data_IF_266520963374
#
_entry.id   IF_266520963374
#
_cell.length_a   1.000
_cell.length_b   1.000
_cell.length_c   1.000
_cell.angle_alpha   90.00
_cell.angle_beta   90.00
_cell.angle_gamma   90.00
#
_symmetry.space_group_name_H-M   'P 1'
#
loop_
_entity.id
_entity.type
_entity.pdbx_description
1 polymer ?
#
# COMPACT_ATOMS: atom_id res chain seq x y z
N UNK A 1 26.86 -11.55 -48.26
CA UNK A 1 25.45 -11.95 -46.89
C UNK A 1 25.33 -11.33 -45.98
N UNK A 2 23.87 -11.07 -45.83
CA UNK A 2 23.13 -9.85 -45.27
C UNK A 2 23.23 -10.08 -43.75
N UNK A 3 24.77 -10.33 -42.84
CA UNK A 3 24.43 -10.93 -41.64
C UNK A 3 24.46 -9.62 -40.38
N UNK A 4 25.26 -8.26 -40.90
CA UNK A 4 25.21 -7.00 -40.36
C UNK A 4 24.07 -6.54 -39.94
N UNK A 5 22.90 -6.37 -41.33
CA UNK A 5 21.42 -6.39 -40.81
C UNK A 5 20.60 -7.11 -39.62
N UNK A 6 21.11 -8.64 -39.37
CA UNK A 6 20.68 -9.71 -38.93
C UNK A 6 21.07 -9.30 -37.08
N UNK A 7 22.42 -9.10 -36.97
CA UNK A 7 23.29 -8.24 -35.54
C UNK A 7 22.47 -7.49 -35.06
N UNK A 8 22.28 -5.98 -35.68
CA UNK A 8 21.34 -4.95 -35.53
C UNK A 8 20.33 -5.03 -34.86
N UNK A 9 19.87 -6.23 -35.61
CA UNK A 9 18.06 -6.48 -35.47
C UNK A 9 17.81 -7.42 -34.38
N UNK A 10 18.83 -8.26 -33.96
CA UNK A 10 18.57 -9.32 -32.58
C UNK A 10 19.39 -8.28 -31.85
N UNK A 11 20.27 -7.59 -31.62
CA UNK A 11 20.27 -6.65 -30.33
C UNK A 11 19.68 -6.10 -29.93
N UNK A 12 18.72 -5.22 -30.98
CA UNK A 12 17.18 -4.42 -30.43
C UNK A 12 16.30 -5.04 -29.88
N UNK A 13 15.88 -6.34 -30.94
CA UNK A 13 15.11 -7.56 -29.87
C UNK A 13 15.61 -7.64 -28.84
N UNK A 14 16.76 -7.99 -28.32
CA UNK A 14 17.31 -8.72 -27.12
C UNK A 14 16.77 -7.06 -26.22
N UNK A 15 17.33 -6.25 -26.55
CA UNK A 15 17.12 -5.11 -25.40
C UNK A 15 15.58 -4.65 -25.48
N UNK A 16 14.49 -4.87 -26.37
CA UNK A 16 13.17 -4.42 -26.06
C UNK A 16 12.69 -5.84 -25.41
N UNK A 17 13.12 -7.09 -25.52
CA UNK A 17 13.01 -7.87 -24.20
C UNK A 17 13.21 -7.88 -22.90
N UNK A 18 14.68 -6.83 -22.57
CA UNK A 18 15.28 -6.35 -21.48
C UNK A 18 14.17 -5.33 -20.85
N UNK A 19 14.01 -4.46 -21.72
CA UNK A 19 12.60 -3.19 -21.66
C UNK A 19 11.66 -3.66 -20.95
N UNK A 20 10.74 -4.69 -21.52
CA UNK A 20 9.42 -5.88 -21.13
C UNK A 20 9.71 -6.10 -19.55
N UNK A 21 10.74 -7.11 -19.49
CA UNK A 21 11.21 -7.96 -18.69
C UNK A 21 11.81 -6.82 -16.99
N UNK A 22 11.90 -5.65 -17.72
CA UNK A 22 12.40 -4.40 -16.40
C UNK A 22 11.66 -4.14 -15.80
N UNK A 23 10.20 -3.66 -16.92
CA UNK A 23 8.93 -2.95 -16.65
C UNK A 23 8.47 -3.80 -15.66
N UNK A 24 7.99 -5.29 -16.22
CA UNK A 24 7.34 -5.85 -15.13
C UNK A 24 7.92 -6.54 -14.03
N UNK A 25 9.17 -6.33 -13.61
CA UNK A 25 10.09 -6.19 -12.61
C UNK A 25 9.24 -5.40 -11.51
N UNK A 26 9.77 -3.95 -11.89
CA UNK A 26 9.20 -2.82 -11.67
C UNK A 26 7.85 -2.47 -11.11
N UNK A 27 7.03 -2.96 -11.49
CA UNK A 27 5.88 -3.26 -11.53
C UNK A 27 5.48 -4.18 -10.18
N UNK A 28 5.91 -5.29 -10.48
CA UNK A 28 5.82 -6.06 -8.92
C UNK A 28 6.14 -5.81 -7.85
N UNK A 29 7.50 -5.13 -7.98
CA UNK A 29 8.54 -4.34 -6.76
C UNK A 29 7.51 -3.58 -6.56
N UNK A 30 7.00 -2.23 -7.42
CA UNK A 30 5.99 -1.43 -6.91
C UNK A 30 4.48 -1.68 -5.68
N UNK A 31 4.01 -2.70 -6.42
CA UNK A 31 2.89 -2.99 -5.73
C UNK A 31 3.10 -3.48 -4.66
N UNK A 32 4.34 -4.30 -4.17
CA UNK A 32 4.63 -5.37 -2.79
C UNK A 32 5.13 -3.78 -2.00
N UNK A 33 5.61 -3.24 -2.80
CA UNK A 33 5.76 -2.02 -1.57
C UNK A 33 4.43 -0.88 -1.51
N UNK A 34 3.74 -0.58 -2.22
CA UNK A 34 2.46 -0.33 -1.94
C UNK A 34 1.53 -1.29 -0.95
N UNK A 35 1.33 -2.12 -1.12
CA UNK A 35 0.51 -3.36 -0.20
C UNK A 35 1.48 -2.86 0.76
N UNK A 36 2.29 -3.34 1.18
CA UNK A 36 3.32 -2.96 2.53
C UNK A 36 3.04 -1.78 3.08
N UNK A 37 3.13 -0.62 2.46
CA UNK A 37 2.88 1.15 3.00
C UNK A 37 1.72 1.05 3.51
N UNK A 38 0.28 0.49 2.61
CA UNK A 38 -0.88 0.92 2.47
C UNK A 38 -1.17 -0.06 3.71
N UNK A 39 -0.96 -0.91 4.06
CA UNK A 39 -1.15 -1.88 5.34
C UNK A 39 -0.88 -1.24 6.22
N UNK A 40 0.45 -0.56 6.52
CA UNK A 40 1.13 -0.25 7.68
C UNK A 40 0.18 1.40 8.21
N UNK A 41 -0.19 1.95 6.57
CA UNK A 41 -1.13 3.63 6.95
C UNK A 41 -2.38 3.16 7.33
N UNK A 42 -3.25 2.16 7.15
CA UNK A 42 -4.43 1.44 7.36
C UNK A 42 -4.28 1.15 8.67
N UNK A 43 -3.44 0.37 9.27
CA UNK A 43 -3.56 0.04 10.39
C UNK A 43 -3.45 0.71 11.83
N UNK A 44 -2.20 1.87 11.21
CA UNK A 44 -2.01 3.09 11.93
C UNK A 44 -3.37 4.13 11.93
N UNK A 45 -4.38 3.78 10.95
CA UNK A 45 -5.98 4.89 10.75
C UNK A 45 -6.99 3.82 11.54
N UNK A 46 -6.43 2.63 11.10
CA UNK A 46 -7.72 1.96 12.19
C UNK A 46 -7.65 2.09 13.64
N UNK A 47 -6.36 1.76 14.33
CA UNK A 47 -6.37 2.31 15.86
C UNK A 47 -6.26 3.11 15.98
N UNK A 48 -6.22 4.53 15.22
CA UNK A 48 -6.81 5.86 16.10
C UNK A 48 -8.34 6.05 15.80
N UNK A 49 -8.95 5.71 14.85
CA UNK A 49 -10.49 6.00 14.50
C UNK A 49 -11.13 5.15 16.02
N UNK A 50 -10.64 3.84 16.16
CA UNK A 50 -10.80 2.69 17.35
C UNK A 50 -11.03 3.62 18.92
N UNK A 51 -9.41 4.34 18.81
CA UNK A 51 -9.28 5.21 19.84
C UNK A 51 -10.38 6.55 20.24
N UNK A 52 -10.25 7.11 19.25
CA UNK A 52 -11.62 8.19 19.02
C UNK A 52 -12.76 8.09 19.43
N UNK A 53 -13.20 6.71 18.75
CA UNK A 53 -14.69 6.11 18.84
C UNK A 53 -15.26 6.13 20.09
N UNK A 54 -14.05 5.04 20.70
CA UNK A 54 -14.10 4.28 22.58
C UNK A 54 -14.00 5.75 23.08
N UNK A 55 -12.89 6.25 22.96
CA UNK A 55 -13.20 8.09 23.49
C UNK A 55 -14.45 8.72 24.09
N UNK A 56 -15.24 8.73 22.48
CA UNK A 56 -16.46 9.32 22.66
C UNK A 56 -17.73 8.58 23.49
N UNK A 57 -17.39 7.29 23.28
CA UNK A 57 -17.96 6.40 24.28
C UNK A 57 -17.67 6.66 25.87
N UNK A 58 -17.04 7.47 26.22
CA UNK A 58 -16.55 7.21 27.41
C UNK A 58 -15.42 6.34 28.26
N UNK A 59 -14.71 5.41 27.05
CA UNK A 59 -14.39 4.89 27.54
C UNK A 59 -12.62 4.62 28.26
N UNK A 60 -12.03 5.91 27.66
CA UNK A 60 -10.94 6.31 28.30
C UNK A 60 -11.25 6.06 29.62
N UNK A 61 -12.42 7.08 30.47
CA UNK A 61 -12.41 7.88 31.34
C UNK A 61 -12.62 5.67 32.36
N UNK A 62 -13.10 4.84 31.81
CA UNK A 62 -13.46 3.64 32.43
C UNK A 62 -11.62 2.81 32.50
N UNK A 63 -11.55 2.79 31.34
CA UNK A 63 -9.90 1.89 30.81
C UNK A 63 -9.11 2.30 30.32
N UNK A 64 -7.98 3.42 31.36
CA UNK A 64 -6.99 4.30 30.24
C UNK A 64 -6.09 2.86 30.04
N UNK A 65 -5.99 1.88 30.55
CA UNK A 65 -4.92 0.71 30.23
C UNK A 65 -5.49 0.35 28.78
N UNK A 66 -6.68 0.30 28.33
CA UNK A 66 -7.09 -0.77 27.15
C UNK A 66 -6.71 0.08 25.92
N UNK A 67 -6.31 1.79 26.74
CA UNK A 67 -5.97 2.59 25.00
C UNK A 67 -4.93 2.31 24.92
N UNK A 68 -3.80 1.84 25.83
CA UNK A 68 -2.14 1.67 25.42
C UNK A 68 -2.18 0.42 25.14
N UNK A 69 -3.08 -0.34 24.72
CA UNK A 69 -2.93 -2.19 24.39
C UNK A 69 -3.59 -2.32 23.09
N UNK A 70 -4.59 -1.17 22.71
CA UNK A 70 -5.26 -1.19 21.20
C UNK A 70 -3.93 -0.88 20.25
N UNK A 71 -3.77 -1.81 19.09
CA UNK A 71 -2.48 -0.99 18.20
C UNK A 71 -1.28 -1.83 18.80
N UNK A 72 -1.05 -2.21 20.10
CA UNK A 72 0.17 -3.18 20.47
C UNK A 72 0.24 -4.83 21.00
N UNK A 73 -0.79 -4.71 21.97
CA UNK A 73 -1.36 -6.18 22.20
C UNK A 73 -2.58 -6.68 21.23
N UNK A 74 -3.61 -5.79 21.33
CA UNK A 74 -4.66 -5.87 21.22
C UNK A 74 -4.98 -5.40 19.53
N UNK A 75 -5.32 -6.31 18.52
CA UNK A 75 -5.63 -5.53 17.24
C UNK A 75 -7.06 -4.41 17.02
N UNK A 76 -6.72 -3.61 16.63
CA UNK A 76 -7.48 -2.92 16.32
C UNK A 76 -9.36 -3.89 15.92
N UNK A 77 -9.13 -4.28 15.40
CA UNK A 77 -10.33 -4.89 14.38
C UNK A 77 -10.76 -6.57 15.66
N UNK A 78 -10.23 -6.50 17.08
CA UNK A 78 -10.50 -7.25 17.60
C UNK A 78 -11.44 -7.09 18.55
N UNK A 79 -13.08 -7.32 17.80
CA UNK A 79 -14.49 -6.85 18.71
C UNK A 79 -14.17 -7.40 20.11
N UNK A 80 -13.63 -9.04 20.34
CA UNK A 80 -13.90 -9.88 21.27
C UNK A 80 -13.05 -9.66 21.90
N UNK A 81 -11.83 -9.38 21.87
CA UNK A 81 -10.93 -8.76 23.11
C UNK A 81 -10.83 -6.69 23.97
N UNK A 82 -11.64 -6.40 22.53
CA UNK A 82 -12.14 -4.92 23.03
C UNK A 82 -13.34 -4.83 23.94
N UNK A 83 -14.51 -5.74 23.32
CA UNK A 83 -15.57 -5.68 24.21
C UNK A 83 -15.87 -6.44 25.54
N UNK A 84 -14.44 -7.82 25.42
CA UNK A 84 -14.21 -8.26 26.97
C UNK A 84 -13.45 -7.36 27.96
N UNK A 85 -12.81 -6.35 27.48
CA UNK A 85 -12.22 -5.87 28.20
C UNK A 85 -12.80 -4.62 28.77
N UNK A 86 -13.81 -3.99 27.98
CA UNK A 86 -14.96 -3.25 28.78
C UNK A 86 -15.90 -3.79 29.45
N UNK A 87 -16.13 -4.93 29.27
CA UNK A 87 -16.79 -5.61 29.51
C UNK A 87 -16.60 -5.70 31.44
N UNK A 88 -15.24 -6.15 31.57
CA UNK A 88 -14.59 -6.49 32.16
C UNK A 88 -14.42 -5.58 33.94
N UNK A 89 -13.55 -4.33 33.15
CA UNK A 89 -13.54 -3.11 33.53
C UNK A 89 -14.71 -2.41 34.30
N UNK A 90 -15.96 -2.40 33.37
CA UNK A 90 -17.28 -2.25 33.49
C UNK A 90 -17.48 -2.46 34.93
N UNK A 91 -17.89 -4.25 34.69
CA UNK A 91 -18.10 -4.74 36.16
C UNK A 91 -17.54 -4.42 37.79
N UNK A 92 -16.02 -4.45 37.49
CA UNK A 92 -15.58 -4.39 38.74
C UNK A 92 -15.11 -2.66 39.30
N UNK A 93 -16.09 -1.85 38.12
CA UNK A 93 -15.93 -0.22 38.65
C UNK A 93 -17.39 -0.08 39.14
N UNK A 94 -18.66 -0.75 38.19
CA UNK A 94 -19.83 -0.34 37.85
C UNK A 94 -20.64 -1.65 38.62
N UNK A 95 -19.96 -2.49 39.58
CA UNK A 95 -20.50 -3.91 40.33
C UNK A 95 -21.66 -2.97 41.48
N UNK A 96 -21.63 -4.17 42.56
CA UNK A 96 -22.47 -3.84 43.30
C UNK A 96 -22.75 -2.99 44.46
N UNK A 97 -20.96 -2.42 44.48
CA UNK A 97 -20.70 -1.45 45.12
C UNK A 97 -20.25 -0.47 44.95
N UNK A 98 -20.39 0.30 43.76
CA UNK A 98 -19.23 1.51 43.15
C UNK A 98 -18.76 2.59 44.12
N UNK A 99 -17.71 2.69 43.75
CA UNK A 99 -17.15 4.03 44.92
C UNK A 99 -18.23 5.21 44.14
N UNK A 100 -18.28 5.95 44.82
CA UNK A 100 -18.81 7.36 44.73
C UNK A 100 -18.25 8.17 43.29
N UNK A 101 -17.01 8.04 43.35
CA UNK A 101 -16.39 8.81 42.09
C UNK A 101 -16.79 7.65 40.85
N UNK A 102 -16.94 6.55 41.08
CA UNK A 102 -17.09 5.53 39.60
C UNK A 102 -18.53 6.25 39.12
N UNK A 103 -19.23 5.89 40.06
CA UNK A 103 -21.22 6.65 39.94
C UNK A 103 -21.65 7.28 38.41
N UNK A 104 -20.80 8.70 38.50
CA UNK A 104 -20.86 9.32 36.93
C UNK A 104 -20.32 8.52 36.05
N UNK A 105 -19.31 8.12 35.64
CA UNK A 105 -18.45 6.94 35.06
C UNK A 105 -19.63 5.90 34.54
N UNK A 106 -19.90 5.23 35.65
CA UNK A 106 -20.83 4.15 35.15
C UNK A 106 -22.24 4.75 34.23
N UNK A 107 -22.86 5.63 35.03
CA UNK A 107 -23.57 6.03 34.36
C UNK A 107 -24.09 6.80 32.96
N UNK A 108 -22.64 7.17 32.65
CA UNK A 108 -22.33 7.93 31.18
C UNK A 108 -22.03 6.83 30.19
N UNK A 109 -21.25 5.97 30.55
CA UNK A 109 -21.09 4.44 29.83
C UNK A 109 -22.71 3.72 29.73
N UNK A 110 -23.57 3.46 30.90
CA UNK A 110 -24.75 3.04 30.70
C UNK A 110 -26.07 3.89 29.66
N UNK A 111 -25.89 5.14 29.81
CA UNK A 111 -26.23 5.68 28.58
C UNK A 111 -25.25 5.56 26.99
N UNK A 112 -24.35 5.74 26.74
CA UNK A 112 -23.43 5.97 25.51
C UNK A 112 -23.65 4.31 24.84
N UNK A 113 -24.08 3.42 25.76
CA UNK A 113 -24.12 1.82 25.80
C UNK A 113 -25.38 1.39 25.51
N UNK A 114 -26.07 2.12 25.67
CA UNK A 114 -27.81 1.63 25.56
C UNK A 114 -27.99 0.90 26.92
N UNK A 115 -27.25 0.99 27.52
CA UNK A 115 -27.83 -0.28 28.91
C UNK A 115 -28.66 0.00 29.80
N UNK A 116 -29.18 0.98 29.72
CA UNK A 116 -30.29 1.64 30.25
C UNK A 116 -31.88 2.28 29.23
N UNK A 117 -32.60 1.84 30.44
CA UNK A 117 -34.04 2.29 29.18
C UNK A 117 -33.82 3.80 29.16
N UNK A 118 -33.67 4.58 27.97
CA UNK A 118 -33.68 5.87 27.80
C UNK A 118 -34.72 6.45 26.51
N UNK A 119 -35.92 6.89 27.28
CA UNK A 119 -37.00 6.81 26.33
C UNK A 119 -37.68 5.81 26.13
N UNK A 120 -38.43 5.68 24.46
CA UNK A 120 -38.44 4.70 23.94
C UNK A 120 -37.12 3.88 23.39
N UNK A 121 -36.19 4.26 23.37
CA UNK A 121 -35.10 3.52 22.23
C UNK A 121 -35.08 2.20 22.94
N UNK A 122 -34.41 1.03 22.34
CA UNK A 122 -33.92 -0.09 22.48
C UNK A 122 -32.70 0.17 23.77
N UNK A 123 -33.00 -0.65 24.79
CA UNK A 123 -31.62 -0.96 25.63
C UNK A 123 -31.09 -2.37 25.61
N UNK A 124 -29.98 -2.65 25.84
CA UNK A 124 -29.37 -4.07 26.46
C UNK A 124 -28.83 -4.61 27.11
N UNK A 125 -28.59 -5.83 27.25
CA UNK A 125 -27.41 -6.45 28.55
C UNK A 125 -26.16 -5.59 28.18
N UNK A 126 -25.51 -5.56 29.30
CA UNK A 126 -24.03 -4.97 29.68
C UNK A 126 -23.31 -5.51 28.54
N UNK A 127 -23.20 -6.79 27.78
CA UNK A 127 -22.58 -7.58 27.22
C UNK A 127 -22.97 -7.17 25.41
N UNK A 128 -24.46 -7.46 25.37
CA UNK A 128 -25.00 -7.18 24.04
C UNK A 128 -24.73 -5.77 23.64
N UNK A 129 -24.93 -4.73 24.17
CA UNK A 129 -24.60 -3.24 24.41
C UNK A 129 -23.24 -2.64 23.90
N UNK A 130 -22.75 -3.22 24.86
CA UNK A 130 -21.60 -3.00 24.30
C UNK A 130 -20.62 -3.19 22.89
N UNK A 131 -20.72 -4.96 23.01
CA UNK A 131 -20.21 -5.98 21.82
C UNK A 131 -20.96 -5.05 21.13
N UNK A 132 -22.39 -4.30 21.10
CA UNK A 132 -22.31 -3.68 19.11
C UNK A 132 -22.11 -2.35 19.26
N UNK A 133 -21.19 -1.90 19.79
CA UNK A 133 -21.50 -0.18 20.15
C UNK A 133 -19.44 -0.49 19.55
N UNK A 134 -18.70 -1.76 20.22
CA UNK A 134 -17.23 -1.51 19.73
C UNK A 134 -17.79 -2.42 18.08
N UNK A 135 -18.55 -3.11 17.78
CA UNK A 135 -18.92 -3.27 16.49
C UNK A 135 -18.86 -2.32 15.34
N UNK A 136 -20.01 -1.60 15.90
CA UNK A 136 -19.92 0.00 14.87
C UNK A 136 -18.72 1.04 14.95
N UNK A 137 -18.09 0.91 15.95
CA UNK A 137 -16.63 1.67 16.42
C UNK A 137 -15.81 1.39 15.57
N UNK A 138 -15.77 -0.34 15.73
CA UNK A 138 -14.98 -1.12 14.88
C UNK A 138 -14.70 -0.92 13.19
N UNK A 139 -16.24 -1.23 12.89
CA UNK A 139 -16.61 -1.90 11.70
C UNK A 139 -16.58 -0.34 10.69
N UNK A 140 -16.29 1.18 11.84
CA UNK A 140 -16.19 2.68 10.90
C UNK A 140 -14.85 2.48 10.57
N UNK A 141 -13.76 2.14 11.80
CA UNK A 141 -12.38 1.70 11.84
C UNK A 141 -11.89 1.21 10.65
N UNK A 142 -12.52 -0.36 10.01
CA UNK A 142 -11.85 -1.28 9.76
C UNK A 142 -12.31 -0.42 8.04
N UNK A 143 -13.37 -0.04 7.62
CA UNK A 143 -13.85 0.60 6.46
C UNK A 143 -12.97 2.21 6.37
N UNK A 144 -12.67 2.76 7.14
CA UNK A 144 -11.74 4.03 6.80
C UNK A 144 -9.89 3.55 6.25
N UNK A 145 -9.83 2.51 7.36
CA UNK A 145 -8.29 2.48 7.50
C UNK A 145 -8.04 1.23 6.15
N UNK A 146 -9.02 0.18 5.68
CA UNK A 146 -9.50 -0.71 4.11
C UNK A 146 -9.38 1.17 2.52
N UNK A 147 -9.71 1.73 3.06
CA UNK A 147 -9.72 2.89 2.44
C UNK A 147 -8.44 3.82 2.35
N UNK A 148 -7.85 4.18 3.55
CA UNK A 148 -6.67 4.51 3.14
C UNK A 148 -5.19 3.32 2.94
N UNK A 149 -5.33 2.26 3.11
CA UNK A 149 -4.57 1.22 2.90
C UNK A 149 -4.54 1.37 1.18
N UNK A 150 -5.43 0.97 0.36
CA UNK A 150 -5.97 1.09 -0.89
C UNK A 150 -5.81 2.45 -1.71
N UNK A 151 -5.72 3.71 -1.02
CA UNK A 151 -5.21 5.06 -1.77
C UNK A 151 -4.14 4.84 -1.18
N UNK A 152 -3.17 4.64 -0.55
CA UNK A 152 -1.57 4.51 -0.06
C UNK A 152 -1.13 3.70 -0.89
N UNK A 153 -1.31 2.36 -1.22
CA UNK A 153 -0.77 1.75 -1.97
C UNK A 153 -1.11 2.03 -3.22
N UNK A 154 -1.86 2.67 -3.37
CA UNK A 154 -2.46 2.95 -4.94
C UNK A 154 -0.94 3.87 -5.31
N UNK A 155 -1.02 4.85 -4.21
CA UNK A 155 -0.38 6.55 -4.57
C UNK A 155 1.06 6.05 -4.42
N UNK A 156 1.74 4.66 -3.69
CA UNK A 156 3.00 4.71 -3.83
C UNK A 156 3.37 3.42 -4.92
N UNK A 157 2.14 2.64 -4.94
CA UNK A 157 2.52 1.88 -6.65
C UNK A 157 2.92 2.79 -7.88
N UNK A 158 2.35 4.29 -7.86
CA UNK A 158 1.93 4.70 -8.80
C UNK A 158 3.05 5.52 -8.94
N UNK A 159 3.54 5.86 -7.85
CA UNK A 159 5.26 7.07 -7.55
C UNK A 159 6.42 6.06 -7.96
N UNK A 160 6.57 4.75 -7.29
CA UNK A 160 7.72 4.20 -7.67
C UNK A 160 7.65 3.38 -9.55
N UNK A 161 6.38 2.92 -9.69
CA UNK A 161 5.88 2.69 -11.04
C UNK A 161 6.51 3.73 -12.17
N UNK A 162 6.23 5.14 -11.88
CA UNK A 162 6.56 6.60 -12.71
C UNK A 162 8.63 6.46 -12.48
N UNK A 163 8.56 6.41 -11.70
CA UNK A 163 10.19 7.04 -11.53
C UNK A 163 10.86 5.03 -11.82
N UNK A 164 10.52 4.10 -12.07
CA UNK A 164 11.32 2.97 -12.29
C UNK A 164 11.23 3.00 -13.92
N UNK A 165 9.58 3.61 -14.46
CA UNK A 165 9.57 3.66 -15.98
C UNK A 165 10.77 4.64 -16.52
N UNK A 166 10.96 5.53 -15.88
CA UNK A 166 11.58 6.46 -16.53
C UNK A 166 13.27 6.22 -16.12
N UNK A 167 13.70 5.76 -14.96
CA UNK A 167 15.04 5.19 -15.31
C UNK A 167 15.16 4.02 -16.12
N UNK A 168 14.05 3.04 -16.42
CA UNK A 168 14.16 2.23 -17.54
C UNK A 168 14.53 2.41 -19.04
N UNK A 169 13.88 4.02 -19.35
CA UNK A 169 13.50 4.24 -20.40
C UNK A 169 14.58 4.96 -20.72
N UNK A 170 15.21 5.89 -20.43
CA UNK A 170 16.33 6.49 -20.19
C UNK A 170 17.33 5.59 -20.32
N UNK A 171 17.72 4.79 -19.29
CA UNK A 171 18.50 3.28 -20.17
C UNK A 171 18.64 2.89 -20.84
N UNK A 172 17.17 2.68 -21.38
CA UNK A 172 16.93 2.03 -23.34
C UNK A 172 17.44 2.82 -24.22
N UNK A 173 17.16 4.45 -24.09
CA UNK A 173 17.52 5.02 -24.99
C UNK A 173 18.97 5.23 -24.94
N UNK A 174 19.52 4.97 -23.98
CA UNK A 174 21.37 4.90 -24.34
C UNK A 174 21.36 3.99 -25.00
N UNK A 175 21.19 2.34 -24.70
CA UNK A 175 21.32 1.37 -25.16
C UNK A 175 21.08 1.37 -26.96
N UNK A 176 19.80 1.71 -27.13
CA UNK A 176 19.10 2.06 -28.52
C UNK A 176 20.57 2.99 -29.27
N UNK A 177 20.20 4.21 -28.90
CA UNK A 177 21.09 5.52 -29.47
C UNK A 177 22.90 4.59 -29.50
N UNK A 178 23.14 3.81 -28.72
CA UNK A 178 24.30 3.21 -29.02
C UNK A 178 24.75 1.98 -29.80
N UNK A 179 23.61 1.31 -30.32
CA UNK A 179 23.80 0.05 -30.97
C UNK A 179 23.36 0.77 -32.27
N UNK A 180 22.31 2.22 -32.57
CA UNK A 180 22.25 2.23 -34.35
C UNK A 180 23.72 3.28 -34.09
N UNK A 181 24.84 3.74 -33.61
CA UNK A 181 25.69 4.22 -33.62
C UNK A 181 26.39 3.84 -34.39
N UNK A 182 26.61 2.13 -33.94
CA UNK A 182 27.89 1.38 -34.10
C UNK A 182 27.54 0.55 -35.32
N UNK A 183 26.15 0.31 -35.50
CA UNK A 183 25.45 -0.24 -36.82
C UNK A 183 25.94 0.57 -37.98
N UNK A 184 25.62 2.09 -37.87
CA UNK A 184 26.13 3.41 -38.89
C UNK A 184 27.46 3.40 -38.99
N UNK A 185 28.06 3.24 -38.45
CA UNK A 185 29.82 3.41 -38.55
C UNK A 185 30.15 2.04 -39.37
N UNK A 186 29.57 0.83 -39.03
CA UNK A 186 29.87 -0.31 -40.00
C UNK A 186 29.21 -0.03 -41.20
N UNK A 187 28.34 0.38 -41.49
CA UNK A 187 27.90 0.71 -42.78
C UNK A 187 28.86 2.08 -44.28
N UNK A 188 29.21 3.09 -42.44
CA UNK A 188 30.12 4.06 -43.43
C UNK A 188 31.55 3.34 -43.99
N UNK A 189 32.06 2.22 -42.96
CA UNK A 189 33.44 1.73 -43.53
C UNK A 189 33.10 0.50 -44.53
N UNK A 190 32.05 -0.42 -44.57
CA UNK A 190 31.56 -1.06 -45.98
C UNK A 190 31.52 -0.23 -47.22
N UNK A 191 30.50 0.87 -47.17
CA UNK A 191 30.51 1.82 -48.05
C UNK A 191 31.73 2.62 -48.95
N UNK A 192 32.83 2.91 -47.64
CA UNK A 192 34.30 3.09 -47.91
C UNK A 192 35.15 1.94 -49.04
N UNK A 193 35.04 0.96 -48.55
CA UNK A 193 35.42 -0.39 -48.91
C UNK A 193 35.06 -0.73 -50.18
N UNK A 194 33.56 -0.86 -50.58
CA UNK A 194 33.04 -0.88 -52.02
C UNK A 194 33.29 0.35 -52.71
N UNK A 195 33.31 1.63 -52.47
CA UNK A 195 33.85 2.59 -52.98
C UNK A 195 35.73 2.42 -54.32
N UNK A 196 36.39 2.20 -52.96
CA UNK A 196 37.47 1.97 -53.23
C UNK A 196 37.59 1.02 -53.67
N UNK A 197 36.72 -0.12 -54.12
CA UNK A 197 36.88 -1.53 -54.79
C UNK A 197 36.54 -1.22 -56.34
N UNK A 198 35.41 -0.85 -56.48
CA UNK A 198 34.86 -0.33 -57.70
C UNK A 198 35.87 0.74 -58.36
N UNK A 199 36.04 1.82 -57.60
CA UNK A 199 37.81 2.35 -58.46
C UNK A 199 38.56 1.77 -58.66
N UNK A 200 39.19 0.77 -58.05
CA UNK A 200 40.95 -0.07 -58.04
C UNK A 200 39.98 -1.29 -59.81
N UNK A 201 38.60 -2.16 -59.08
CA UNK A 201 38.20 -2.98 -60.15
C UNK A 201 37.82 -2.13 -61.36
N UNK A 202 37.38 -0.61 -61.70
CA UNK A 202 36.87 0.12 -63.00
C UNK A 202 38.63 0.07 -63.71
N UNK A 203 39.69 0.63 -62.85
CA UNK A 203 41.02 0.90 -62.76
C UNK A 203 41.63 -0.34 -63.73
N UNK A 204 40.93 -1.24 -63.36
CA UNK A 204 41.86 -2.26 -63.63
C UNK A 204 41.26 -3.26 -65.14
N UNK A 205 40.26 -2.78 -65.32
CA UNK A 205 39.27 -3.40 -66.76
C UNK A 205 39.57 -2.50 -67.92
N UNK A 206 40.23 -1.30 -67.80
CA UNK A 206 41.06 -0.01 -68.75
C UNK A 206 42.08 -0.33 -69.14
N UNK A 207 42.89 -1.80 -69.22
CA UNK A 207 43.90 -2.63 -69.49
C UNK A 207 43.46 -3.49 -70.65
#
# INVERSE_FOLDING_TARGET
MPELGSIGGSLLYVLNQWKSGALLAATEYAMAQGLAKGAIAGNAQGVNIVLLGLNKLGVEDLCPELFKSIGTKILYNDVANIANAIITKKTQMCGLNPSSANVPICKKIDMNFSLIKIGNKPFYTIRDGITRKVIDVVGKATSSADALAQETAKDVTTAITKEKTSEIAATYAIWQTTIIAAVVAIVVIVLIMVIIYLVLRHRRKKK
#
